data_IF_323961573658
#
_entry.id   IF_323961573658
#
_cell.length_a   1.000
_cell.length_b   1.000
_cell.length_c   1.000
_cell.angle_alpha   90.00
_cell.angle_beta   90.00
_cell.angle_gamma   90.00
#
_symmetry.space_group_name_H-M   'P 1'
#
loop_
_entity.id
_entity.type
_entity.pdbx_description
1 polymer ?
#
# COMPACT_ATOMS: atom_id res chain seq x y z
N UNK A 1 -10.05 -18.40 37.74
CA UNK A 1 -9.82 -18.87 36.46
C UNK A 1 -9.66 -18.08 35.49
N UNK A 2 -9.98 -16.23 35.05
CA UNK A 2 -11.00 -16.15 34.21
C UNK A 2 -10.06 -14.72 33.39
N UNK A 3 -10.18 -14.97 32.18
CA UNK A 3 -9.24 -13.81 31.19
C UNK A 3 -8.56 -12.93 30.95
N UNK A 4 -7.33 -13.57 30.60
CA UNK A 4 -5.86 -12.95 29.82
C UNK A 4 -6.74 -12.16 28.77
N UNK A 5 -6.79 -10.98 29.23
CA UNK A 5 -6.94 -9.63 28.20
C UNK A 5 -5.99 -9.96 27.37
N UNK A 6 -6.24 -10.42 25.80
CA UNK A 6 -5.44 -9.72 24.80
C UNK A 6 -5.67 -8.36 24.08
N UNK A 7 -4.71 -7.68 24.77
CA UNK A 7 -4.38 -6.46 24.11
C UNK A 7 -3.68 -6.24 23.07
N UNK A 8 -3.98 -6.39 21.95
CA UNK A 8 -3.74 -6.26 21.16
C UNK A 8 -3.61 -5.23 19.98
N UNK A 9 -2.95 -4.53 20.54
CA UNK A 9 -2.66 -3.54 19.37
C UNK A 9 -3.35 -2.21 18.46
N UNK A 10 -4.42 -2.48 19.55
CA UNK A 10 -5.00 -0.25 18.57
C UNK A 10 -4.09 0.87 19.23
N UNK A 11 -3.31 0.55 18.75
CA UNK A 11 -2.92 2.32 18.54
C UNK A 11 -3.27 2.76 17.42
N UNK A 12 -4.21 3.61 18.21
CA UNK A 12 -4.73 4.69 16.88
C UNK A 12 -4.24 5.30 15.66
N UNK A 13 -4.49 4.89 14.68
CA UNK A 13 -4.23 6.06 13.53
C UNK A 13 -3.29 7.38 13.95
N UNK A 14 -3.39 8.13 14.63
CA UNK A 14 -2.31 8.63 15.46
C UNK A 14 -1.18 8.74 16.16
N UNK A 15 -1.07 7.44 16.75
CA UNK A 15 0.22 6.71 17.19
C UNK A 15 1.18 5.96 15.97
N UNK A 16 0.17 5.68 15.23
CA UNK A 16 1.10 5.29 14.09
C UNK A 16 1.97 6.14 13.35
N UNK A 17 0.44 7.52 12.76
CA UNK A 17 1.39 8.58 11.87
C UNK A 17 2.42 9.08 12.96
N UNK A 18 2.29 9.02 14.44
CA UNK A 18 3.53 9.51 14.70
C UNK A 18 4.58 9.38 14.89
N UNK A 19 4.85 7.71 14.92
CA UNK A 19 5.92 6.61 14.71
C UNK A 19 6.31 7.05 13.20
N UNK A 20 5.33 6.65 11.73
CA UNK A 20 5.81 7.09 10.51
C UNK A 20 6.51 8.62 10.74
N UNK A 21 6.04 9.50 11.21
CA UNK A 21 6.56 10.92 11.34
C UNK A 21 6.08 11.94 9.79
N UNK A 22 5.95 12.81 9.94
CA UNK A 22 4.60 14.15 9.06
C UNK A 22 5.41 14.12 7.47
N UNK A 23 6.17 13.46 7.01
CA UNK A 23 7.11 13.20 5.89
C UNK A 23 6.32 12.00 5.39
N UNK A 24 7.07 11.01 6.55
CA UNK A 24 6.20 9.67 5.91
C UNK A 24 4.76 9.16 5.42
N UNK A 25 3.91 10.08 6.45
CA UNK A 25 2.94 9.75 6.56
C UNK A 25 2.07 10.15 5.08
N UNK A 26 2.64 11.69 4.92
CA UNK A 26 2.25 12.36 3.61
C UNK A 26 2.56 11.39 2.31
N UNK A 27 3.94 10.80 2.25
CA UNK A 27 4.42 10.95 1.13
C UNK A 27 3.42 8.86 0.88
N UNK A 28 3.36 7.96 2.14
CA UNK A 28 2.75 6.79 2.01
C UNK A 28 0.73 7.47 1.54
N UNK A 29 0.27 8.53 2.38
CA UNK A 29 -1.17 8.52 1.56
C UNK A 29 -1.13 9.13 0.51
N UNK A 30 -0.30 10.22 -0.12
CA UNK A 30 -0.22 10.28 -1.51
C UNK A 30 -0.08 9.37 -2.18
N UNK A 31 0.94 8.47 -2.45
CA UNK A 31 1.08 7.27 -2.68
C UNK A 31 -0.08 6.43 -3.39
N UNK A 32 -0.26 6.13 -2.15
CA UNK A 32 -1.83 4.95 -2.01
C UNK A 32 -2.88 6.06 -2.74
N UNK A 33 -3.10 7.14 -3.00
CA UNK A 33 -4.60 7.81 -3.21
C UNK A 33 -3.64 7.55 -5.24
N UNK A 34 -2.49 7.92 -5.74
CA UNK A 34 -1.98 7.79 -6.39
C UNK A 34 -2.25 6.32 -7.25
N UNK A 35 -2.13 5.27 -6.89
CA UNK A 35 -1.75 3.73 -7.07
C UNK A 35 -3.21 3.09 -6.96
N UNK A 36 -4.75 4.27 -5.70
CA UNK A 36 -5.52 3.53 -6.41
C UNK A 36 -6.50 4.60 -7.46
N UNK A 37 -5.64 5.47 -8.17
CA UNK A 37 -6.33 6.18 -9.46
C UNK A 37 -7.92 6.92 -8.60
N UNK A 38 -7.02 7.97 -7.81
CA UNK A 38 -8.49 8.46 -6.86
C UNK A 38 -8.83 9.52 -7.66
N UNK A 39 -9.76 10.34 -7.75
CA UNK A 39 -9.78 11.34 -8.62
C UNK A 39 -9.48 12.41 -7.72
N UNK A 40 -8.54 13.82 -8.61
CA UNK A 40 -8.07 14.35 -8.16
C UNK A 40 -9.50 15.45 -7.91
N UNK A 41 -9.53 16.08 -6.33
CA UNK A 41 -10.73 16.76 -5.93
C UNK A 41 -10.20 18.00 -5.05
N UNK A 42 -10.47 18.88 -5.75
CA UNK A 42 -10.65 20.67 -4.34
C UNK A 42 -11.84 20.27 -3.72
N UNK A 43 -11.83 20.33 -2.69
CA UNK A 43 -13.35 21.01 -1.42
C UNK A 43 -13.23 22.58 -1.91
N UNK A 44 -14.28 23.16 -2.19
CA UNK A 44 -14.83 24.41 -2.07
C UNK A 44 -14.42 24.83 -0.30
N UNK A 45 -14.39 23.94 0.58
CA UNK A 45 -14.31 24.25 1.97
C UNK A 45 -13.17 25.16 2.62
N UNK A 46 -13.29 26.39 2.78
CA UNK A 46 -12.05 27.43 3.45
C UNK A 46 -11.34 26.91 4.44
N UNK A 47 -12.06 26.12 5.40
CA UNK A 47 -11.41 25.65 7.03
C UNK A 47 -11.24 24.12 6.38
N UNK A 48 -11.38 23.48 5.43
CA UNK A 48 -10.61 22.23 5.17
C UNK A 48 -9.40 22.70 4.44
N UNK A 49 -9.40 24.03 3.12
CA UNK A 49 -7.73 24.09 2.82
C UNK A 49 -7.00 24.77 3.96
N UNK A 50 -7.72 25.82 5.05
CA UNK A 50 -6.57 26.22 6.17
C UNK A 50 -5.88 25.11 6.84
N UNK A 51 -7.01 23.87 7.29
CA UNK A 51 -6.05 22.48 7.98
C UNK A 51 -4.96 21.93 7.08
N UNK A 52 -5.35 22.09 6.34
CA UNK A 52 -4.33 21.43 4.92
C UNK A 52 -4.69 19.82 5.12
N UNK A 53 -6.35 20.05 5.02
CA UNK A 53 -6.64 18.63 5.20
C UNK A 53 -7.39 17.80 3.64
N UNK A 54 -6.94 19.00 2.39
CA UNK A 54 -7.21 19.01 1.01
C UNK A 54 -6.26 19.28 0.07
N UNK A 55 -4.51 19.57 1.03
CA UNK A 55 -3.09 19.72 0.54
C UNK A 55 -2.63 18.24 -0.24
N UNK A 56 -3.16 17.16 -0.56
CA UNK A 56 -2.66 16.14 -0.86
C UNK A 56 -2.22 16.21 -2.38
N UNK A 57 -0.89 16.89 -2.69
CA UNK A 57 -0.71 17.19 -3.89
C UNK A 57 -0.65 15.93 -4.79
N UNK A 58 -0.65 15.32 -6.02
CA UNK A 58 0.00 13.99 -6.67
C UNK A 58 1.12 14.95 -7.36
N UNK A 59 1.77 13.62 -6.67
CA UNK A 59 3.36 13.93 -7.29
C UNK A 59 3.56 14.00 -8.90
N UNK A 60 2.94 13.35 -9.78
CA UNK A 60 2.75 13.10 -11.27
C UNK A 60 2.01 14.62 -11.74
N UNK A 61 1.05 14.90 -11.92
CA UNK A 61 0.10 15.55 -12.07
C UNK A 61 0.58 17.23 -10.87
N UNK A 62 0.69 17.37 -10.49
CA UNK A 62 0.14 18.06 -8.93
C UNK A 62 -1.51 18.31 -8.69
N UNK A 63 -2.10 17.48 -9.24
CA UNK A 63 -3.25 17.56 -8.90
C UNK A 63 -4.02 17.65 -7.12
N UNK A 64 -4.79 18.10 -6.91
CA UNK A 64 -5.21 18.32 -5.42
C UNK A 64 -6.18 17.64 -5.04
N UNK A 65 -6.06 16.59 -3.86
CA UNK A 65 -6.95 15.34 -3.58
C UNK A 65 -7.50 15.79 -1.54
N UNK A 66 -8.93 15.87 -1.84
CA UNK A 66 -9.61 15.86 -0.24
C UNK A 66 -10.22 14.51 -0.10
N UNK A 67 -9.51 14.08 1.49
CA UNK A 67 -10.46 13.04 1.81
C UNK A 67 -12.39 13.19 2.16
N UNK A 68 -12.35 14.56 2.34
CA UNK A 68 -13.66 14.69 2.34
C UNK A 68 -14.97 14.87 1.01
N UNK A 69 -14.00 14.61 0.01
CA UNK A 69 -14.46 15.13 -1.40
C UNK A 69 -14.70 13.13 -1.68
N UNK A 70 -13.95 12.05 -0.72
CA UNK A 70 -13.97 10.74 -1.64
C UNK A 70 -15.52 10.31 -1.01
N UNK A 71 -16.19 9.00 -1.77
CA UNK A 71 -17.13 8.22 -1.70
C UNK A 71 -17.02 7.34 -0.30
N UNK A 72 -17.69 7.09 0.50
CA UNK A 72 -17.31 6.12 1.65
C UNK A 72 -16.36 4.48 1.31
N UNK A 73 -16.98 4.15 -0.14
CA UNK A 73 -15.86 3.14 -0.86
C UNK A 73 -14.53 3.30 -1.19
N UNK A 74 -14.46 4.78 -1.85
CA UNK A 74 -13.10 5.28 -2.12
C UNK A 74 -12.60 5.61 -1.16
N UNK A 75 -12.95 5.99 0.28
CA UNK A 75 -12.02 6.69 1.43
C UNK A 75 -11.63 4.93 2.20
N UNK A 76 -12.29 3.96 1.96
CA UNK A 76 -12.16 2.74 3.06
C UNK A 76 -11.40 1.63 1.97
N UNK A 77 -11.25 1.70 0.86
CA UNK A 77 -9.77 1.24 0.01
C UNK A 77 -8.69 2.31 0.11
N UNK A 78 -9.02 3.53 0.19
CA UNK A 78 -7.47 3.52 0.63
C UNK A 78 -7.13 3.65 2.15
N UNK A 79 -7.50 3.95 3.13
CA UNK A 79 -7.62 3.77 4.51
C UNK A 79 -7.16 2.15 4.54
N UNK A 80 -8.09 1.16 4.24
CA UNK A 80 -7.02 -0.19 4.21
C UNK A 80 -6.03 -0.36 3.17
N UNK A 81 -5.61 0.26 2.09
CA UNK A 81 -4.22 0.16 1.37
C UNK A 81 -3.32 1.14 2.03
N UNK A 82 -3.72 2.39 2.82
CA UNK A 82 -2.60 2.73 3.38
C UNK A 82 -2.20 2.13 4.98
N UNK A 83 -2.71 1.23 5.75
CA UNK A 83 -2.89 1.16 6.58
C UNK A 83 -1.93 -0.28 6.63
N UNK A 84 -2.20 -0.97 5.34
CA UNK A 84 -1.03 -1.98 5.46
C UNK A 84 0.33 -1.36 4.58
N UNK A 85 0.00 -0.32 3.72
CA UNK A 85 1.81 0.90 3.42
C UNK A 85 2.47 0.94 4.72
N UNK A 86 1.69 1.52 5.70
CA UNK A 86 1.90 1.90 6.92
C UNK A 86 2.59 0.89 7.40
N UNK A 87 1.93 -0.83 7.94
CA UNK A 87 2.62 -1.28 8.40
C UNK A 87 4.12 -1.72 7.52
N UNK A 88 3.77 -1.75 6.28
CA UNK A 88 5.55 -2.21 5.79
C UNK A 88 6.16 -1.28 5.68
N UNK A 89 6.11 0.33 5.94
CA UNK A 89 6.93 1.00 5.99
C UNK A 89 7.86 1.05 7.47
N UNK A 90 6.34 0.64 8.38
CA UNK A 90 7.28 0.34 9.65
C UNK A 90 7.87 -0.68 10.40
N UNK A 91 7.64 -1.91 9.49
CA UNK A 91 8.65 -3.08 9.01
C UNK A 91 9.94 -2.91 8.39
N UNK A 92 9.70 -2.27 7.79
CA UNK A 92 11.34 -1.54 6.79
C UNK A 92 12.18 -0.44 7.85
N UNK A 93 11.90 0.27 8.35
CA UNK A 93 12.91 0.93 9.48
C UNK A 93 12.93 0.24 10.85
N UNK A 94 12.43 -0.86 10.90
CA UNK A 94 12.60 -1.77 12.05
C UNK A 94 13.49 -2.74 11.45
N UNK A 95 13.49 -3.38 10.08
CA UNK A 95 14.20 -4.52 9.77
C UNK A 95 13.75 -5.62 9.85
N UNK A 96 12.26 -5.65 10.19
CA UNK A 96 11.29 -7.05 10.38
C UNK A 96 10.51 -6.88 9.07
N UNK A 97 10.61 -6.39 7.57
CA UNK A 97 10.20 -6.53 6.46
C UNK A 97 9.71 -7.82 6.25
N UNK A 98 10.57 -8.68 6.14
CA UNK A 98 10.32 -10.01 5.60
C UNK A 98 8.88 -10.66 6.22
N UNK A 99 9.23 -10.80 7.99
CA UNK A 99 8.51 -11.07 8.76
C UNK A 99 7.04 -10.87 8.30
N UNK A 100 6.70 -9.68 8.24
CA UNK A 100 5.32 -9.15 8.20
C UNK A 100 5.08 -9.47 6.44
N UNK A 101 5.73 -9.84 5.03
CA UNK A 101 5.36 -9.77 3.95
C UNK A 101 5.02 -11.60 3.86
N UNK A 102 5.89 -12.47 4.45
CA UNK A 102 5.36 -13.85 5.18
C UNK A 102 4.32 -13.87 5.56
N UNK A 103 3.60 -13.31 6.40
CA UNK A 103 2.46 -13.89 7.66
C UNK A 103 1.41 -12.89 6.61
N UNK A 104 1.24 -11.63 6.20
CA UNK A 104 0.50 -11.12 5.55
C UNK A 104 0.87 -10.89 4.01
N UNK A 105 0.68 -11.70 3.06
CA UNK A 105 0.89 -11.56 1.68
C UNK A 105 -0.67 -11.23 0.93
N UNK A 106 -1.26 -9.90 0.79
CA UNK A 106 -2.28 -9.59 -0.07
C UNK A 106 -1.82 -9.37 -1.54
N UNK A 107 -2.90 -9.75 -2.21
CA UNK A 107 -2.59 -9.74 -3.71
C UNK A 107 -1.99 -8.83 -4.22
N UNK A 108 -2.20 -7.72 -3.61
CA UNK A 108 -1.48 -6.08 -4.10
C UNK A 108 -0.26 -5.65 -3.29
N UNK A 109 0.25 -6.84 -3.13
CA UNK A 109 1.88 -6.83 -2.14
C UNK A 109 2.97 -5.97 -3.03
N UNK A 110 2.60 -6.12 -4.48
CA UNK A 110 3.60 -5.64 -5.14
C UNK A 110 3.25 -3.73 -5.30
N UNK A 111 2.27 -3.38 -5.28
CA UNK A 111 1.60 -2.10 -5.19
C UNK A 111 2.15 -1.23 -4.03
N UNK A 112 2.19 -2.31 -3.01
CA UNK A 112 2.26 -1.68 -2.01
C UNK A 112 3.84 -1.44 -1.23
N UNK A 113 4.98 -2.29 -1.71
CA UNK A 113 6.08 -2.19 -2.10
C UNK A 113 6.42 -0.89 -2.90
N UNK A 114 6.39 -0.49 -3.48
CA UNK A 114 5.82 0.04 -4.60
C UNK A 114 5.53 1.54 -3.84
N UNK A 115 4.65 1.82 -3.22
CA UNK A 115 4.21 3.05 -2.52
C UNK A 115 5.58 2.93 -1.47
N UNK A 116 5.78 2.13 -0.64
CA UNK A 116 6.80 2.49 0.13
C UNK A 116 7.94 2.53 -0.34
N UNK A 117 8.45 2.09 -1.03
CA UNK A 117 9.44 2.33 -1.92
C UNK A 117 9.71 3.72 -2.18
N UNK A 118 8.69 4.72 -2.71
CA UNK A 118 8.51 6.11 -2.59
C UNK A 118 8.62 6.70 -1.59
N UNK A 119 8.07 6.63 -0.45
CA UNK A 119 8.04 7.02 0.20
C UNK A 119 8.99 7.03 1.94
N UNK A 120 9.96 6.02 1.12
CA UNK A 120 11.21 6.02 1.85
C UNK A 120 12.24 7.36 1.40
N UNK A 121 12.93 7.65 2.40
CA UNK A 121 13.95 8.74 2.01
C UNK A 121 15.35 8.02 0.47
N UNK A 122 15.67 8.76 0.06
CA UNK A 122 16.56 8.52 -1.05
C UNK A 122 17.99 7.91 -0.26
N UNK A 123 18.24 6.57 -0.71
CA UNK A 123 19.73 6.09 -0.20
C UNK A 123 19.39 5.30 1.53
N UNK A 124 17.79 5.15 1.43
CA UNK A 124 17.67 4.38 2.65
C UNK A 124 17.73 3.27 3.00
N UNK A 125 18.20 2.35 3.83
CA UNK A 125 18.59 1.28 4.13
C UNK A 125 17.59 0.06 3.57
N UNK A 126 16.53 0.86 3.78
CA UNK A 126 15.49 -0.46 3.59
C UNK A 126 15.16 -0.62 1.97
N UNK A 127 15.19 0.27 0.97
CA UNK A 127 15.19 0.05 -0.38
C UNK A 127 16.18 -1.47 -0.76
N UNK A 128 17.40 -1.67 -0.24
CA UNK A 128 17.86 -3.04 -0.61
C UNK A 128 16.76 -4.30 0.12
N UNK A 129 16.39 -4.24 1.02
CA UNK A 129 15.40 -4.91 1.53
C UNK A 129 14.31 -5.53 0.35
N UNK A 130 13.38 -4.05 0.36
CA UNK A 130 12.52 -4.46 -0.79
C UNK A 130 12.81 -4.85 -1.91
N UNK A 131 13.59 -4.77 -2.77
CA UNK A 131 14.59 -4.96 -3.83
C UNK A 131 14.50 -6.51 -3.86
N UNK A 132 15.43 -7.02 -2.54
CA UNK A 132 15.81 -8.90 -2.36
C UNK A 132 14.30 -8.82 -2.22
N UNK A 133 13.09 -8.90 -1.45
CA UNK A 133 11.77 -9.74 -1.55
C UNK A 133 11.67 -9.30 -3.11
N UNK A 134 11.89 -8.31 -3.96
CA UNK A 134 11.20 -8.40 -5.58
C UNK A 134 11.58 -9.49 -5.97
N UNK A 135 13.04 -9.78 -6.14
CA UNK A 135 14.02 -10.52 -6.54
C UNK A 135 13.58 -11.94 -6.27
N UNK A 136 13.04 -12.38 -5.30
CA UNK A 136 12.81 -13.57 -4.37
C UNK A 136 11.75 -14.11 -4.85
N UNK A 137 10.34 -13.06 -5.18
CA UNK A 137 9.55 -13.31 -5.55
C UNK A 137 9.23 -13.31 -7.12
N UNK A 138 10.16 -12.86 -7.50
CA UNK A 138 10.27 -12.74 -9.33
C UNK A 138 10.92 -14.25 -9.80
N UNK A 139 11.83 -14.62 -8.71
CA UNK A 139 12.49 -16.38 -8.80
C UNK A 139 10.97 -17.02 -8.62
N UNK A 140 10.46 -17.56 -7.50
CA UNK A 140 9.03 -18.12 -7.29
C UNK A 140 8.25 -17.85 -8.29
N UNK A 141 7.97 -16.88 -8.90
CA UNK A 141 7.08 -16.89 -10.03
C UNK A 141 7.39 -17.68 -11.42
N UNK A 142 9.05 -17.20 -11.53
CA UNK A 142 9.46 -18.24 -13.00
C UNK A 142 10.11 -19.31 -12.46
N UNK A 143 9.90 -20.01 -11.45
CA UNK A 143 9.85 -21.44 -10.76
C UNK A 143 9.01 -22.25 -10.86
N UNK A 144 7.38 -21.41 -10.77
CA UNK A 144 6.55 -21.98 -10.99
C UNK A 144 6.53 -22.44 -12.11
N UNK A 145 5.82 -24.02 -11.92
CA UNK A 145 5.84 -24.74 -12.99
C UNK A 145 4.29 -23.94 -14.06
N UNK A 146 4.93 -23.86 -15.76
CA UNK A 146 3.82 -23.29 -16.51
C UNK A 146 2.64 -24.36 -16.08
N UNK A 147 1.67 -24.82 -15.44
CA UNK A 147 0.85 -25.88 -15.87
C UNK A 147 -0.21 -25.69 -17.35
N UNK A 148 0.66 -26.92 -18.10
CA UNK A 148 0.29 -26.38 -19.65
C UNK A 148 -1.03 -26.22 -20.14
N UNK A 149 -1.04 -24.89 -21.23
CA UNK A 149 -2.13 -24.97 -21.93
C UNK A 149 -1.83 -26.14 -22.88
N UNK A 150 -2.15 -27.43 -23.03
CA UNK A 150 -2.09 -27.95 -23.88
C UNK A 150 -2.94 -29.41 -23.67
N UNK A 151 -4.04 -29.34 -24.36
CA UNK A 151 -4.33 -30.00 -24.80
C UNK A 151 -6.09 -29.68 -25.37
N UNK A 152 -6.51 -30.02 -26.37
CA UNK A 152 -7.88 -30.41 -27.29
C UNK A 152 -8.71 -29.65 -27.94
N UNK A 153 -7.68 -29.34 -29.46
CA UNK A 153 -8.60 -28.72 -30.32
C UNK A 153 -8.43 -30.54 -31.28
N UNK A 154 -9.54 -31.04 -30.98
CA UNK A 154 -10.25 -32.00 -32.12
C UNK A 154 -10.56 -31.67 -33.30
N UNK A 155 -10.23 -32.36 -34.49
CA UNK A 155 -10.42 -31.77 -36.08
C UNK A 155 -12.06 -32.10 -36.17
N UNK A 156 -12.74 -31.35 -37.03
CA UNK A 156 -13.75 -31.89 -37.70
C UNK A 156 -13.79 -33.56 -38.60
N UNK A 157 -14.97 -33.78 -38.21
CA UNK A 157 -15.31 -34.62 -39.38
C UNK A 157 -17.07 -34.76 -39.35
N UNK A 158 -17.35 -34.75 -40.77
CA UNK A 158 -18.83 -34.66 -40.84
C UNK A 158 -19.68 -35.89 -40.69
N UNK A 159 -20.89 -35.95 -40.78
CA UNK A 159 -21.41 -36.51 -42.39
C UNK A 159 -22.48 -34.96 -42.90
#
# INVERSE_FOLDING_TARGET
>A
MTGSADKTGEGTMSEREHRIGDYGTLSLRLRTAEMLGLPARVCGVRNCRRKRSCLLVFTHNRLPLCYTMLTDEERKAHDEFFDFAASVYEAAQSGHLYRLLLKHRPEYHQSVTEIVRHALPPGHRAHGGLDAIERIEAQIANAAPRAGIAAGQRPHDAP
#
